data_IF_993681764212
#
_entry.id   IF_993681764212
#
_cell.length_a   1.000
_cell.length_b   1.000
_cell.length_c   1.000
_cell.angle_alpha   90.00
_cell.angle_beta   90.00
_cell.angle_gamma   90.00
#
_symmetry.space_group_name_H-M   'P 1'
#
loop_
_entity.id
_entity.type
_entity.pdbx_description
1 polymer ?
#
# COMPACT_ATOMS: atom_id res chain seq x y z
N UNK A 1 17.82 -21.37 -1.38
CA UNK A 1 16.26 -21.67 -0.47
C UNK A 1 15.26 -21.09 -1.70
N UNK A 2 14.33 -21.77 -1.60
CA UNK A 2 13.27 -21.29 -2.74
C UNK A 2 12.63 -20.54 -1.79
N UNK A 3 12.17 -19.43 -2.41
CA UNK A 3 11.27 -18.29 -1.91
C UNK A 3 10.08 -18.62 -1.54
N UNK A 4 9.25 -18.77 -0.65
CA UNK A 4 8.16 -18.84 -0.78
C UNK A 4 7.29 -17.41 -0.59
N UNK A 5 5.89 -17.41 -1.80
CA UNK A 5 5.62 -16.67 -2.90
C UNK A 5 4.62 -16.04 -1.62
N UNK A 6 3.77 -17.08 -0.95
CA UNK A 6 2.45 -16.82 -0.06
C UNK A 6 2.75 -16.84 1.14
N UNK A 7 2.83 -16.16 1.67
CA UNK A 7 3.21 -15.75 3.06
C UNK A 7 2.00 -15.41 4.07
N UNK A 8 1.48 -16.70 4.77
CA UNK A 8 0.46 -16.35 5.69
C UNK A 8 0.49 -15.70 6.95
N UNK A 9 -0.49 -15.37 7.19
CA UNK A 9 -0.29 -14.40 8.02
C UNK A 9 0.28 -15.13 9.72
N UNK A 10 1.21 -13.98 10.16
CA UNK A 10 2.41 -14.67 11.23
C UNK A 10 3.22 -15.12 11.22
N UNK A 11 3.05 -15.75 9.58
CA UNK A 11 4.61 -16.61 9.18
C UNK A 11 5.92 -15.82 8.99
N UNK A 12 5.52 -14.51 8.50
CA UNK A 12 6.11 -13.51 8.04
C UNK A 12 6.82 -11.98 9.35
N UNK A 13 6.24 -12.11 10.63
CA UNK A 13 6.17 -11.84 11.80
C UNK A 13 8.03 -11.82 12.46
N UNK A 14 8.18 -10.65 12.16
CA UNK A 14 9.64 -10.35 12.98
C UNK A 14 9.32 -8.92 13.91
N UNK A 15 10.20 -9.24 15.26
CA UNK A 15 9.89 -8.40 16.00
C UNK A 15 8.68 -7.71 16.45
N UNK A 16 8.28 -6.59 16.20
CA UNK A 16 6.83 -6.31 16.83
C UNK A 16 5.97 -5.89 15.75
N UNK A 17 6.46 -6.56 14.52
CA UNK A 17 5.88 -6.54 13.29
C UNK A 17 5.06 -7.56 13.46
N UNK A 18 3.80 -7.84 12.95
CA UNK A 18 2.87 -9.04 12.34
C UNK A 18 3.09 -9.56 10.83
N UNK A 19 3.96 -8.35 10.58
CA UNK A 19 4.20 -9.03 9.09
C UNK A 19 5.43 -8.01 8.60
N UNK A 20 6.39 -8.20 8.18
CA UNK A 20 8.07 -7.99 8.10
C UNK A 20 8.45 -8.50 6.60
N UNK A 21 8.18 -7.49 5.60
CA UNK A 21 8.83 -7.96 4.72
C UNK A 21 9.59 -6.88 3.93
N UNK A 22 11.09 -7.33 3.92
CA UNK A 22 11.85 -6.32 3.30
C UNK A 22 12.79 -7.13 1.89
N UNK A 23 13.71 -6.21 1.33
CA UNK A 23 14.09 -6.90 0.01
C UNK A 23 15.20 -8.14 0.40
N UNK A 24 15.39 -8.18 1.27
CA UNK A 24 16.56 -9.07 1.64
C UNK A 24 15.60 -10.30 1.79
N UNK A 25 14.51 -10.57 2.52
CA UNK A 25 13.19 -11.51 2.73
C UNK A 25 12.90 -11.77 2.03
N UNK A 26 12.44 -11.11 0.90
CA UNK A 26 12.20 -11.08 -0.36
C UNK A 26 12.89 -11.60 -1.86
N UNK A 27 13.32 -11.24 -1.40
CA UNK A 27 14.90 -11.76 -2.58
C UNK A 27 15.25 -10.59 -3.85
N UNK A 28 14.56 -9.11 -3.58
CA UNK A 28 14.55 -8.26 -4.78
C UNK A 28 14.97 -7.04 -4.10
N UNK A 29 15.02 -6.00 -4.96
CA UNK A 29 15.74 -5.02 -5.13
C UNK A 29 15.17 -3.43 -4.15
N UNK A 30 14.02 -3.69 -4.19
CA UNK A 30 13.22 -2.32 -3.49
C UNK A 30 11.74 -2.68 -2.38
N UNK A 31 10.88 -2.99 -3.00
CA UNK A 31 9.70 -3.11 -2.28
C UNK A 31 9.90 -3.50 -0.57
N UNK A 32 9.10 -2.71 0.15
CA UNK A 32 9.54 -3.25 1.98
C UNK A 32 7.71 -3.19 2.18
N UNK A 33 7.12 -4.33 2.89
CA UNK A 33 6.16 -3.95 3.73
C UNK A 33 5.99 -4.21 4.87
N UNK A 34 5.55 -3.67 6.25
CA UNK A 34 5.40 -4.17 7.24
C UNK A 34 3.76 -3.71 7.98
N UNK A 35 3.26 -4.26 8.67
CA UNK A 35 2.50 -3.77 9.44
C UNK A 35 2.42 -4.36 11.17
N UNK A 36 1.92 -3.60 11.87
CA UNK A 36 2.22 -3.32 13.18
C UNK A 36 0.89 -3.05 13.82
N UNK A 37 0.58 -3.71 14.99
CA UNK A 37 -0.35 -3.87 15.83
C UNK A 37 0.14 -3.02 17.22
N UNK A 38 -0.64 -1.89 17.00
CA UNK A 38 -0.37 -0.90 18.82
C UNK A 38 -1.41 -1.55 19.53
N UNK A 39 -1.16 -1.44 20.93
CA UNK A 39 -2.44 -1.61 21.65
C UNK A 39 -2.70 -0.22 22.08
N UNK A 40 -3.72 0.11 22.63
CA UNK A 40 -4.11 1.14 23.10
C UNK A 40 -2.73 1.93 24.33
N UNK A 41 -2.83 3.12 24.09
CA UNK A 41 -1.68 3.92 24.63
C UNK A 41 0.04 3.33 23.99
N UNK A 42 0.13 2.19 22.96
CA UNK A 42 1.26 1.92 22.18
C UNK A 42 1.93 2.61 21.40
N UNK A 43 3.06 2.70 21.29
CA UNK A 43 4.40 3.32 20.54
C UNK A 43 5.39 2.74 20.00
N UNK A 44 5.69 2.72 18.53
CA UNK A 44 6.72 2.15 18.00
C UNK A 44 8.00 3.26 17.50
N UNK A 45 9.15 2.75 17.75
CA UNK A 45 9.97 3.62 16.46
C UNK A 45 10.85 2.92 15.69
N UNK A 46 11.38 3.60 14.70
CA UNK A 46 12.13 2.62 13.45
C UNK A 46 12.99 3.97 12.77
N UNK A 47 14.27 3.50 12.27
CA UNK A 47 15.13 3.93 11.60
C UNK A 47 14.34 3.68 9.95
N UNK A 48 14.07 4.78 8.89
CA UNK A 48 13.73 4.43 7.85
C UNK A 48 14.59 3.87 6.97
N UNK A 49 16.22 3.89 7.31
CA UNK A 49 17.57 3.48 6.27
C UNK A 49 17.56 4.28 5.07
N UNK A 50 17.42 3.81 4.50
CA UNK A 50 17.90 3.77 2.55
C UNK A 50 16.75 3.72 1.86
N UNK A 51 15.26 3.99 2.71
CA UNK A 51 13.93 3.85 2.09
C UNK A 51 12.88 4.56 2.23
N UNK A 52 12.58 5.37 1.54
CA UNK A 52 11.18 6.05 2.29
C UNK A 52 9.79 5.25 2.40
N UNK A 53 8.91 5.36 3.43
CA UNK A 53 7.65 5.43 3.85
C UNK A 53 6.60 5.83 3.64
N UNK A 54 5.25 4.98 3.28
CA UNK A 54 4.42 5.98 4.18
C UNK A 54 3.55 5.05 5.22
N UNK A 55 3.36 5.92 6.21
CA UNK A 55 2.48 5.16 7.55
C UNK A 55 1.09 5.10 6.70
N UNK A 56 0.57 4.11 7.12
CA UNK A 56 -1.03 3.62 6.02
C UNK A 56 -2.32 3.07 7.63
N UNK A 57 -3.09 3.89 8.37
CA UNK A 57 -4.10 3.68 9.33
C UNK A 57 -4.55 2.27 7.76
N UNK A 58 -4.51 0.73 9.05
CA UNK A 58 -5.59 0.06 8.17
C UNK A 58 -6.61 -0.24 9.24
N UNK A 59 -6.48 0.56 10.75
CA UNK A 59 -7.60 0.38 11.89
C UNK A 59 -6.66 1.31 12.57
N UNK A 60 -7.70 2.03 13.22
CA UNK A 60 -7.24 2.95 14.41
C UNK A 60 -6.98 4.67 13.44
N UNK A 61 -6.74 5.38 14.62
CA UNK A 61 -5.33 6.62 14.59
C UNK A 61 -3.95 6.44 15.19
N UNK A 62 -3.39 7.47 14.60
CA UNK A 62 -1.66 7.63 14.98
C UNK A 62 -1.16 8.93 14.79
N UNK A 63 -0.80 9.12 15.96
CA UNK A 63 0.93 10.61 16.02
C UNK A 63 1.61 9.64 15.16
N UNK A 64 2.49 10.41 14.11
CA UNK A 64 3.30 10.17 13.42
C UNK A 64 4.64 11.19 13.67
N UNK A 65 5.35 10.76 14.12
CA UNK A 65 6.59 11.95 14.98
C UNK A 65 7.98 11.57 13.67
N UNK A 66 8.30 12.35 13.04
CA UNK A 66 9.92 12.38 12.41
C UNK A 66 10.80 13.25 12.63
N UNK A 67 11.88 12.93 12.62
CA UNK A 67 13.46 14.17 12.76
C UNK A 67 13.12 14.85 10.99
N UNK A 68 13.80 15.38 11.51
CA UNK A 68 13.88 16.86 10.14
C UNK A 68 15.03 16.08 9.55
N UNK A 69 16.01 15.24 9.47
CA UNK A 69 17.01 15.38 9.82
C UNK A 69 18.44 16.09 9.33
N UNK A 70 17.86 17.35 9.09
CA UNK A 70 18.80 18.09 9.47
C UNK A 70 19.33 18.77 10.97
N UNK A 71 20.57 18.29 11.12
CA UNK A 71 21.33 18.71 11.92
C UNK A 71 21.85 20.45 11.30
N UNK A 72 21.21 21.72 11.16
CA UNK A 72 21.32 22.73 10.88
C UNK A 72 22.40 23.56 11.57
N UNK A 73 23.76 23.34 11.23
CA UNK A 73 24.62 24.42 12.75
C UNK A 73 23.96 25.79 12.06
N UNK A 74 23.43 26.47 11.31
CA UNK A 74 22.54 27.63 11.26
C UNK A 74 21.11 27.90 11.26
N UNK A 75 20.96 28.85 12.42
CA UNK A 75 19.25 29.26 13.17
C UNK A 75 18.74 29.71 11.74
N UNK A 76 18.51 29.45 10.62
CA UNK A 76 17.25 30.49 9.97
C UNK A 76 16.08 29.74 9.51
N UNK A 77 15.25 30.14 10.19
CA UNK A 77 13.51 29.82 10.05
C UNK A 77 13.42 29.86 8.37
N UNK A 78 12.62 28.41 8.19
CA UNK A 78 11.99 28.45 7.19
C UNK A 78 10.32 28.31 7.01
N UNK A 79 9.70 28.44 5.88
CA UNK A 79 8.39 28.99 5.52
C UNK A 79 7.28 27.61 6.64
N UNK A 80 6.10 28.25 6.66
CA UNK A 80 4.87 27.27 7.42
C UNK A 80 4.23 26.33 6.28
N UNK A 81 4.30 25.33 6.19
CA UNK A 81 3.34 24.98 5.38
C UNK A 81 2.40 24.75 6.36
N UNK A 82 0.22 25.17 5.97
CA UNK A 82 -0.19 25.33 6.64
C UNK A 82 -0.82 23.69 7.01
N UNK A 83 -0.70 22.96 8.34
CA UNK A 83 -1.34 21.81 8.61
C UNK A 83 -0.53 21.52 10.02
N UNK A 84 0.97 21.68 9.95
CA UNK A 84 2.08 21.18 10.82
C UNK A 84 1.88 21.81 11.81
N UNK A 85 1.70 21.11 13.22
CA UNK A 85 2.10 22.16 14.62
C UNK A 85 3.57 21.65 14.77
N UNK A 86 4.90 22.47 14.83
CA UNK A 86 5.76 22.22 15.45
C UNK A 86 5.90 21.73 16.79
N UNK A 87 6.41 20.16 16.35
CA UNK A 87 6.29 19.35 17.69
C UNK A 87 7.37 19.68 18.58
N UNK A 88 6.98 19.09 20.15
CA UNK A 88 7.64 19.51 20.96
C UNK A 88 9.52 18.52 20.73
N UNK A 89 9.93 19.23 21.52
CA UNK A 89 11.57 18.91 20.80
C UNK A 89 11.92 17.62 21.44
N UNK A 90 12.25 16.64 20.83
CA UNK A 90 12.40 15.30 21.78
C UNK A 90 13.92 15.60 23.39
N UNK A 91 14.20 14.86 23.49
CA UNK A 91 15.03 15.27 24.25
C UNK A 91 16.44 15.06 23.80
N UNK A 92 16.50 15.05 22.75
CA UNK A 92 18.22 15.33 22.01
C UNK A 92 18.00 16.62 21.23
N UNK A 93 16.74 17.54 21.19
CA UNK A 93 16.83 18.62 20.91
C UNK A 93 16.26 19.01 19.17
N UNK A 94 16.11 17.47 18.58
CA UNK A 94 15.56 17.76 17.27
C UNK A 94 14.62 18.54 17.18
N UNK A 95 14.42 19.24 16.14
CA UNK A 95 12.99 19.71 15.55
C UNK A 95 12.64 18.52 14.73
N UNK A 96 11.27 18.49 14.51
CA UNK A 96 10.27 17.26 14.09
C UNK A 96 9.24 17.98 13.44
N UNK A 97 8.83 16.74 12.49
CA UNK A 97 7.30 17.34 11.71
C UNK A 97 6.28 16.02 12.54
N UNK A 98 5.19 16.86 12.47
CA UNK A 98 4.84 15.92 13.24
C UNK A 98 2.90 15.82 12.40
N UNK A 99 2.90 14.57 12.20
CA UNK A 99 0.75 14.07 11.79
C UNK A 99 0.31 13.30 12.58
N UNK A 100 -0.95 14.16 12.88
CA UNK A 100 -1.99 13.20 13.25
C UNK A 100 -2.89 12.57 12.39
N UNK A 101 -2.68 11.72 12.33
CA UNK A 101 -3.82 10.47 11.55
C UNK A 101 -5.03 10.11 12.15
N UNK A 102 -6.36 10.68 11.68
CA UNK A 102 -7.50 10.33 11.97
C UNK A 102 -7.70 8.74 11.86
N UNK A 103 -7.20 8.01 10.33
CA UNK A 103 -7.55 6.99 10.19
C UNK A 103 -8.80 6.49 9.74
N UNK A 104 -9.09 4.99 10.40
CA UNK A 104 -10.49 4.26 10.03
C UNK A 104 -11.19 3.58 10.98
N UNK A 105 -11.99 2.85 11.43
CA UNK A 105 -12.39 1.54 11.92
C UNK A 105 -11.58 0.51 11.32
N UNK A 106 -12.11 0.66 9.89
CA UNK A 106 -11.13 -0.75 9.42
C UNK A 106 -11.37 -0.44 7.94
N UNK A 107 -10.24 -1.08 7.24
CA UNK A 107 -10.27 -0.78 5.28
C UNK A 107 -11.25 -0.65 4.65
N UNK A 108 -12.64 -1.40 5.41
CA UNK A 108 -13.91 -1.32 4.63
C UNK A 108 -14.65 -0.45 4.78
N UNK A 109 -14.48 0.53 5.70
CA UNK A 109 -15.07 1.57 6.83
C UNK A 109 -14.63 2.72 5.84
N UNK A 110 -14.16 3.32 5.16
CA UNK A 110 -13.07 4.33 4.71
C UNK A 110 -12.38 4.63 4.40
N UNK A 111 -11.98 5.89 2.89
CA UNK A 111 -10.41 5.92 2.34
C UNK A 111 -10.01 6.60 3.96
N UNK A 112 -8.10 6.40 3.86
CA UNK A 112 -7.56 6.72 5.21
C UNK A 112 -6.80 8.26 4.79
N UNK A 113 -6.19 8.85 5.98
CA UNK A 113 -5.19 9.70 5.81
C UNK A 113 -4.05 8.88 5.68
N UNK A 114 -2.98 9.40 5.74
CA UNK A 114 -1.86 9.08 5.76
C UNK A 114 -0.27 9.74 5.65
N UNK A 115 0.88 9.25 6.42
CA UNK A 115 2.28 10.24 5.91
C UNK A 115 3.25 9.93 5.11
N UNK A 116 3.46 10.70 4.91
CA UNK A 116 4.87 10.06 4.06
C UNK A 116 6.28 10.29 4.43
N UNK A 117 7.02 9.89 5.16
CA UNK A 117 8.75 9.64 5.92
C UNK A 117 9.63 9.32 5.09
N UNK A 118 10.19 10.33 4.57
CA UNK A 118 11.47 10.46 4.02
C UNK A 118 12.59 9.50 4.45
N UNK A 119 13.65 8.74 3.60
CA UNK A 119 14.23 8.19 3.67
C UNK A 119 15.61 8.64 4.91
N UNK A 120 16.45 7.82 5.49
CA UNK A 120 17.52 8.56 6.18
C UNK A 120 16.54 9.25 7.91
N UNK A 121 15.72 8.90 7.66
CA UNK A 121 15.19 9.80 9.35
C UNK A 121 14.58 8.73 10.19
N UNK A 122 14.20 9.19 11.48
CA UNK A 122 13.59 8.32 12.49
C UNK A 122 12.11 8.87 12.78
N UNK A 123 11.44 8.05 12.65
CA UNK A 123 10.01 7.90 13.00
C UNK A 123 9.41 7.67 14.23
N UNK A 124 8.38 7.74 15.12
CA UNK A 124 7.88 7.26 16.03
C UNK A 124 6.55 7.24 15.69
N UNK A 125 5.44 6.34 16.15
CA UNK A 125 4.43 6.19 15.84
C UNK A 125 4.15 5.93 17.30
N UNK A 126 2.77 6.65 17.84
CA UNK A 126 2.43 6.54 19.11
C UNK A 126 0.59 6.49 18.41
N UNK A 127 -0.58 5.49 19.18
CA UNK A 127 -1.53 5.07 19.26
C UNK A 127 -2.31 5.58 20.70
N UNK A 128 -3.12 6.43 20.72
CA UNK A 128 -3.44 6.32 22.06
C UNK A 128 -5.18 5.26 22.66
N UNK A 129 -5.29 4.91 21.49
CA UNK A 129 -6.90 4.03 21.13
C UNK A 129 -6.48 2.45 20.42
N UNK A 130 -5.23 2.53 20.01
CA UNK A 130 -4.26 1.70 19.10
C UNK A 130 -5.42 1.29 18.03
N UNK A 131 -4.77 0.55 17.32
CA UNK A 131 -4.84 0.05 15.77
C UNK A 131 -3.98 -0.78 15.50
N UNK A 132 -4.02 -0.84 13.85
CA UNK A 132 -3.60 -1.56 12.85
C UNK A 132 -2.82 -0.50 11.62
N UNK A 133 -1.52 -0.45 11.60
CA UNK A 133 -1.09 0.45 10.98
C UNK A 133 -0.10 -0.59 9.36
N UNK A 134 0.04 -0.23 8.46
CA UNK A 134 0.98 -0.77 7.16
C UNK A 134 2.20 -0.01 7.34
N UNK A 135 3.21 0.18 7.21
CA UNK A 135 4.34 1.11 6.48
C UNK A 135 4.67 0.64 5.20
N UNK A 136 4.34 1.35 4.16
CA UNK A 136 4.78 0.55 3.06
C UNK A 136 6.01 1.52 2.52
N UNK A 137 7.22 0.81 2.15
CA UNK A 137 8.28 1.17 1.56
C UNK A 137 8.84 0.97 0.41
N UNK A 138 9.68 1.83 0.36
CA UNK A 138 11.01 1.85 -1.38
C UNK A 138 12.15 2.37 -0.76
N UNK A 139 13.00 1.35 -1.47
CA UNK A 139 14.84 1.60 -1.03
C UNK A 139 14.07 2.43 -2.38
N UNK A 140 15.23 4.25 -2.03
CA UNK A 140 14.95 5.42 -2.93
C UNK A 140 16.27 5.71 -3.23
N UNK A 141 16.60 7.29 -3.75
CA UNK A 141 17.78 7.71 -3.69
C UNK A 141 17.29 9.40 -3.20
N UNK A 142 16.50 9.70 -3.70
CA UNK A 142 16.07 11.25 -3.25
C UNK A 142 15.34 10.91 -1.93
N UNK A 143 15.72 12.14 -0.93
CA UNK A 143 15.79 12.65 -0.07
C UNK A 143 14.70 13.31 0.22
N UNK A 144 12.84 13.48 -0.07
CA UNK A 144 12.11 14.04 -0.19
C UNK A 144 11.82 14.54 1.01
N UNK A 145 10.51 15.75 1.49
CA UNK A 145 10.27 16.32 2.30
C UNK A 145 9.25 14.87 3.31
N UNK A 146 8.77 15.22 4.65
CA UNK A 146 8.04 14.57 5.60
C UNK A 146 6.68 15.20 4.83
N UNK A 147 5.57 14.54 4.57
CA UNK A 147 4.31 15.26 4.25
C UNK A 147 2.89 14.53 4.75
N UNK A 148 1.76 14.75 4.82
CA UNK A 148 0.77 14.13 5.34
C UNK A 148 -0.66 14.35 4.09
N UNK A 149 -0.61 13.13 3.71
CA UNK A 149 -1.89 13.08 2.87
C UNK A 149 -3.21 13.09 3.16
N UNK A 150 -4.38 14.01 2.97
CA UNK A 150 -5.35 13.77 3.55
C UNK A 150 -6.70 12.89 2.66
N UNK A 151 -7.27 12.40 3.83
CA UNK A 151 -7.81 11.07 3.05
C UNK A 151 -9.13 12.07 1.65
N UNK A 152 -9.25 12.88 2.07
CA UNK A 152 -10.48 13.33 0.90
C UNK A 152 -9.35 13.86 -0.20
N UNK A 153 -7.86 14.23 -0.57
CA UNK A 153 -7.32 14.35 -1.22
C UNK A 153 -6.55 13.14 -2.35
N UNK A 154 -7.67 11.48 -1.56
CA UNK A 154 -7.01 10.79 -2.30
C UNK A 154 -8.14 10.76 -3.62
N UNK A 155 -7.67 10.21 -4.61
CA UNK A 155 -8.70 9.66 -5.56
C UNK A 155 -9.34 8.06 -5.66
N UNK A 156 -10.68 8.29 -5.41
CA UNK A 156 -11.64 7.10 -5.66
C UNK A 156 -11.61 6.66 -7.05
N UNK A 157 -11.15 5.47 -7.53
CA UNK A 157 -11.50 4.69 -9.00
C UNK A 157 -12.34 3.90 -8.67
N UNK A 158 -13.33 4.13 -9.90
CA UNK A 158 -13.85 2.31 -10.19
C UNK A 158 -13.45 1.92 -11.33
N UNK A 159 -12.57 1.33 -10.87
CA UNK A 159 -11.98 0.30 -12.06
C UNK A 159 -12.58 -1.63 -12.49
N UNK A 160 -12.98 -1.62 -14.26
CA UNK A 160 -13.69 -2.50 -14.80
C UNK A 160 -15.08 -2.42 -14.12
N UNK A 161 -16.01 -3.46 -15.08
CA UNK A 161 -17.30 -3.92 -14.97
C UNK A 161 -17.51 -4.81 -14.67
N UNK A 162 -19.04 -5.48 -14.82
CA UNK A 162 -19.72 -6.65 -14.31
C UNK A 162 -18.65 -6.60 -13.23
N UNK A 163 -18.36 -8.49 -13.01
CA UNK A 163 -17.45 -9.04 -12.27
C UNK A 163 -16.11 -8.78 -12.33
N UNK A 164 -15.59 -7.62 -13.18
CA UNK A 164 -14.53 -7.23 -12.76
C UNK A 164 -14.07 -5.96 -11.64
N UNK A 165 -15.53 -5.43 -11.73
CA UNK A 165 -15.52 -4.33 -10.53
C UNK A 165 -15.06 -4.14 -9.33
N UNK A 166 -13.86 -2.73 -9.11
CA UNK A 166 -13.74 -2.60 -8.13
C UNK A 166 -13.38 -1.40 -7.98
N UNK A 167 -13.18 -0.91 -6.11
CA UNK A 167 -12.80 0.36 -6.29
C UNK A 167 -11.18 0.23 -5.95
N UNK A 168 -10.54 1.22 -6.40
CA UNK A 168 -9.26 1.76 -6.40
C UNK A 168 -9.18 2.90 -5.66
N UNK A 169 -8.55 3.27 -4.19
CA UNK A 169 -8.10 4.46 -3.97
C UNK A 169 -6.41 4.66 -4.14
N UNK A 170 -6.27 5.40 -4.41
CA UNK A 170 -4.79 5.89 -5.39
C UNK A 170 -3.84 6.83 -4.38
N UNK A 171 -3.73 6.23 -3.16
CA UNK A 171 -2.98 7.41 -2.45
C UNK A 171 -1.67 7.39 -2.35
N UNK A 172 -1.05 6.50 -3.02
CA UNK A 172 -0.07 6.59 -3.36
C UNK A 172 0.46 6.08 -4.84
N UNK A 173 -0.45 6.54 -5.76
CA UNK A 173 -0.20 5.95 -6.96
C UNK A 173 1.10 7.50 -7.79
N UNK A 174 1.37 6.83 -8.76
CA UNK A 174 2.52 7.73 -9.87
C UNK A 174 1.16 9.64 -10.25
N UNK A 175 1.87 10.30 -10.33
CA UNK A 175 1.15 11.82 -10.38
C UNK A 175 -0.36 12.08 -9.47
N UNK A 176 -0.13 11.00 -8.92
CA UNK A 176 -1.44 11.73 -7.23
C UNK A 176 -0.61 12.22 -6.05
N UNK A 177 0.46 11.40 -5.87
CA UNK A 177 1.02 11.72 -4.21
C UNK A 177 2.63 11.29 -4.82
N UNK A 178 4.01 12.24 -4.15
CA UNK A 178 5.20 12.53 -4.22
C UNK A 178 5.93 11.77 -3.88
N UNK A 179 6.30 10.35 -4.30
CA UNK A 179 7.36 9.52 -3.76
C UNK A 179 8.47 9.25 -5.09
N UNK A 180 9.52 9.31 -4.64
CA UNK A 180 10.66 8.82 -5.26
C UNK A 180 10.84 7.65 -5.94
N UNK A 181 9.84 6.03 -5.28
CA UNK A 181 10.38 5.19 -6.30
C UNK A 181 8.83 4.22 -5.41
N UNK A 182 8.58 4.43 -4.46
CA UNK A 182 7.32 3.89 -3.96
C UNK A 182 6.13 4.32 -4.90
N UNK A 183 5.09 3.07 -4.88
CA UNK A 183 4.10 2.82 -5.78
C UNK A 183 3.35 2.42 -4.65
N UNK A 184 2.19 3.01 -4.19
CA UNK A 184 1.53 1.87 -3.38
C UNK A 184 -0.46 2.51 -3.54
N UNK A 185 -1.27 1.44 -3.38
CA UNK A 185 -2.88 1.92 -3.66
C UNK A 185 -3.31 0.93 -2.81
N UNK A 186 -4.23 1.04 -2.91
CA UNK A 186 -5.23 -0.03 -1.79
C UNK A 186 -6.62 -0.45 -2.99
N UNK A 187 -6.97 -1.64 -2.96
CA UNK A 187 -7.96 -2.40 -4.04
C UNK A 187 -8.97 -2.59 -2.85
N UNK A 188 -10.14 -2.38 -3.31
CA UNK A 188 -11.72 -2.96 -2.75
C UNK A 188 -12.45 -3.74 -3.83
N UNK A 189 -12.37 -5.04 -3.60
CA UNK A 189 -13.39 -5.89 -4.79
C UNK A 189 -14.77 -6.86 -3.92
N UNK A 190 -15.91 -6.10 -4.39
CA UNK A 190 -17.12 -6.83 -3.59
C UNK A 190 -17.09 -8.41 -3.84
N UNK A 191 -17.85 -8.79 -2.57
CA UNK A 191 -17.56 -10.29 -2.53
C UNK A 191 -18.55 -11.19 -4.22
N UNK A 192 -17.92 -12.06 -4.69
CA UNK A 192 -17.77 -12.53 -5.88
C UNK A 192 -17.69 -12.25 -6.93
N UNK A 193 -16.75 -10.71 -6.88
CA UNK A 193 -15.91 -10.14 -8.24
C UNK A 193 -14.27 -10.53 -8.18
N UNK A 194 -14.18 -10.26 -9.65
CA UNK A 194 -12.75 -11.11 -10.13
C UNK A 194 -11.62 -9.61 -10.06
N UNK A 195 -11.10 -9.61 -9.26
CA UNK A 195 -9.99 -8.12 -9.49
C UNK A 195 -9.31 -8.47 -10.11
N UNK A 196 -7.39 -7.17 -10.59
CA UNK A 196 -6.78 -7.99 -11.00
C UNK A 196 -6.92 -8.39 -12.02
N UNK A 197 -7.90 -8.34 -12.92
CA UNK A 197 -9.12 -9.47 -13.70
C UNK A 197 -8.96 -7.86 -15.20
N UNK A 198 -8.73 -8.31 -16.54
CA UNK A 198 -7.47 -9.51 -17.09
C UNK A 198 -6.52 -9.53 -16.27
N UNK A 199 -5.86 -10.72 -16.26
CA UNK A 199 -4.10 -11.06 -15.55
C UNK A 199 -3.25 -9.83 -16.33
N UNK A 200 -2.30 -9.31 -15.68
CA UNK A 200 -1.17 -8.75 -16.06
C UNK A 200 -0.25 -8.69 -15.65
N UNK A 201 1.11 -7.84 -16.00
CA UNK A 201 2.12 -8.01 -15.97
C UNK A 201 3.05 -6.63 -15.74
N UNK A 202 4.07 -6.52 -15.35
CA UNK A 202 4.88 -5.53 -14.99
C UNK A 202 6.31 -5.53 -14.92
N UNK A 203 6.99 -6.74 -15.21
CA UNK A 203 8.04 -7.45 -14.72
C UNK A 203 9.20 -7.05 -15.53
N UNK A 204 9.44 -6.47 -17.01
CA UNK A 204 10.34 -5.89 -17.61
C UNK A 204 9.79 -4.14 -17.96
N UNK A 205 11.19 -3.89 -18.25
CA UNK A 205 11.32 -2.50 -18.57
C UNK A 205 11.16 -2.49 -19.98
N UNK A 206 9.71 -1.91 -20.61
CA UNK A 206 9.44 -1.51 -21.86
C UNK A 206 9.02 0.16 -22.58
N UNK A 207 10.17 1.27 -22.60
CA UNK A 207 9.73 2.28 -22.37
C UNK A 207 8.21 2.68 -23.13
N UNK A 208 7.24 3.08 -22.23
CA UNK A 208 5.49 3.21 -23.06
C UNK A 208 5.27 2.53 -22.99
N UNK A 209 5.69 0.84 -22.32
CA UNK A 209 4.22 0.06 -23.03
C UNK A 209 4.43 -1.10 -21.14
N UNK A 210 5.46 -1.04 -20.91
CA UNK A 210 5.45 -1.94 -19.69
C UNK A 210 6.58 -0.90 -18.25
N UNK A 211 6.44 -0.89 -17.14
CA UNK A 211 6.93 -1.08 -16.23
C UNK A 211 7.87 -2.45 -15.35
N UNK A 212 9.22 -2.31 -15.00
CA UNK A 212 9.68 -3.23 -13.77
C UNK A 212 9.70 -3.12 -13.16
N UNK A 213 8.11 -3.72 -12.08
CA UNK A 213 8.02 -3.36 -10.55
C UNK A 213 8.10 -4.83 -10.01
N UNK A 214 8.68 -4.82 -8.84
CA UNK A 214 8.54 -5.25 -8.01
C UNK A 214 7.47 -5.53 -7.01
N UNK A 215 6.44 -6.22 -6.70
CA UNK A 215 4.79 -6.31 -5.97
C UNK A 215 4.75 -6.85 -4.69
N UNK A 216 4.16 -6.66 -4.14
CA UNK A 216 3.92 -7.06 -2.71
C UNK A 216 2.42 -6.78 -2.73
N UNK A 217 1.57 -7.66 -2.40
CA UNK A 217 -0.25 -7.79 -1.90
C UNK A 217 -0.32 -8.27 -0.66
N UNK A 218 -0.57 -7.51 0.21
CA UNK A 218 -1.03 -7.84 1.47
C UNK A 218 -2.96 -7.56 1.67
N UNK A 219 -3.16 -8.90 2.18
CA UNK A 219 -4.61 -8.98 1.99
C UNK A 219 -5.66 -8.96 4.07
N UNK A 220 -7.18 -8.17 3.33
CA UNK A 220 -7.63 -7.97 4.61
C UNK A 220 -8.67 -8.83 3.82
N UNK A 221 -9.64 -9.79 4.52
CA UNK A 221 -11.64 -10.20 4.15
C UNK A 221 -12.17 -9.64 5.26
N UNK A 222 -13.30 -8.99 4.80
CA UNK A 222 -14.38 -8.67 5.65
C UNK A 222 -14.63 -10.12 5.85
N UNK A 223 -15.32 -10.27 7.53
CA UNK A 223 -16.14 -11.79 8.37
C UNK A 223 -17.40 -11.05 8.22
N UNK A 224 -18.03 -12.15 7.91
CA UNK A 224 -19.58 -12.03 7.41
C UNK A 224 -20.32 -12.56 8.23
N UNK A 225 -21.02 -12.31 9.13
CA UNK A 225 -22.03 -13.64 10.09
C UNK A 225 -21.72 -14.51 10.96
N UNK A 226 -20.19 -13.92 11.04
CA UNK A 226 -19.55 -14.18 12.33
C UNK A 226 -18.22 -15.47 12.07
N UNK A 227 -18.36 -15.33 10.74
CA UNK A 227 -17.45 -16.60 9.52
C UNK A 227 -16.32 -15.49 9.41
N UNK A 228 -15.10 -16.21 9.37
CA UNK A 228 -13.82 -15.23 8.27
C UNK A 228 -14.12 -15.31 6.80
N UNK A 229 -14.28 -14.20 6.33
CA UNK A 229 -14.15 -14.35 4.76
C UNK A 229 -12.22 -15.15 3.83
N UNK A 230 -12.65 -15.64 2.91
CA UNK A 230 -11.94 -16.01 1.87
C UNK A 230 -11.65 -15.42 0.66
N UNK A 231 -10.34 -15.29 0.37
CA UNK A 231 -9.97 -14.91 -0.93
C UNK A 231 -9.09 -15.43 -1.61
N UNK A 232 -8.95 -15.62 -3.25
CA UNK A 232 -7.97 -16.15 -3.89
C UNK A 232 -7.20 -15.33 -4.71
N UNK A 233 -5.30 -15.80 -4.82
CA UNK A 233 -4.96 -14.94 -5.71
C UNK A 233 -3.97 -16.19 -6.47
N UNK A 234 -3.78 -15.21 -8.23
CA UNK A 234 -3.19 -16.34 -8.86
C UNK A 234 -2.13 -15.30 -9.52
N UNK A 235 -0.85 -16.04 -9.50
CA UNK A 235 0.32 -15.28 -10.44
C UNK A 235 0.65 -16.95 -11.36
N UNK A 236 1.16 -16.72 -12.72
CA UNK A 236 1.52 -17.35 -13.64
C UNK A 236 2.56 -17.05 -14.36
N UNK A 237 3.41 -18.36 -14.57
CA UNK A 237 5.15 -17.65 -15.08
C UNK A 237 5.01 -17.04 -16.51
N UNK A 238 5.35 -15.38 -16.81
CA UNK A 238 5.50 -14.76 -17.55
C UNK A 238 6.64 -15.51 -18.78
N UNK A 239 7.76 -15.79 -18.31
CA UNK A 239 8.49 -16.66 -19.53
C UNK A 239 9.97 -17.16 -18.81
N UNK A 240 10.91 -17.03 -19.75
CA UNK A 240 11.50 -18.10 -19.09
C UNK A 240 12.67 -16.71 -17.91
N UNK A 241 13.24 -17.63 -17.20
CA UNK A 241 13.67 -17.34 -16.03
C UNK A 241 12.65 -16.16 -15.14
N UNK A 242 11.31 -16.06 -15.34
CA UNK A 242 10.03 -15.46 -14.99
C UNK A 242 9.36 -16.79 -14.14
N UNK A 243 9.12 -17.65 -12.86
CA UNK A 243 9.03 -18.87 -13.09
C UNK A 243 7.70 -18.47 -11.80
N UNK A 244 7.48 -17.40 -11.32
CA UNK A 244 6.58 -17.12 -9.97
C UNK A 244 5.37 -17.98 -10.56
N UNK A 245 4.79 -19.06 -9.42
CA UNK A 245 3.54 -19.89 -9.96
C UNK A 245 2.83 -19.84 -8.85
N UNK A 246 1.55 -19.02 -8.33
CA UNK A 246 1.08 -19.12 -7.48
C UNK A 246 -0.30 -19.12 -7.38
N UNK A 247 -0.80 -20.06 -6.36
CA UNK A 247 -2.53 -20.32 -6.41
C UNK A 247 -2.62 -20.57 -5.21
N UNK A 248 -3.29 -19.39 -4.01
CA UNK A 248 -3.59 -19.26 -2.81
C UNK A 248 -5.01 -18.93 -2.28
N UNK A 249 -5.47 -19.90 -1.75
CA UNK A 249 -6.48 -19.36 -0.97
C UNK A 249 -5.61 -18.27 0.17
N UNK A 250 -6.29 -17.06 -0.25
CA UNK A 250 -5.74 -15.89 0.84
C UNK A 250 -7.16 -15.66 1.94
N UNK A 251 -6.49 -14.93 3.48
CA UNK A 251 -7.00 -14.24 4.53
C UNK A 251 -6.74 -13.22 5.11
N UNK A 252 -7.20 -12.63 5.99
CA UNK A 252 -6.31 -11.58 6.65
C UNK A 252 -5.55 -11.51 7.18
N UNK A 253 -4.15 -11.03 6.75
CA UNK A 253 -3.09 -10.98 7.53
C UNK A 253 -2.06 -11.37 6.72
N UNK A 254 -2.38 -11.95 5.37
CA UNK A 254 -1.75 -13.43 4.37
C UNK A 254 -1.09 -11.98 3.48
N UNK A 255 0.28 -12.23 2.82
CA UNK A 255 0.87 -11.93 1.72
C UNK A 255 1.29 -12.47 0.41
N UNK A 256 1.20 -12.12 -0.64
CA UNK A 256 1.94 -12.36 -1.90
C UNK A 256 2.80 -11.48 -2.18
N UNK A 257 4.35 -12.23 -2.50
CA UNK A 257 4.93 -11.78 -3.08
C UNK A 257 4.98 -11.94 -4.70
N UNK A 258 5.16 -11.10 -5.40
CA UNK A 258 5.28 -10.87 -7.08
C UNK A 258 6.50 -10.45 -7.64
N UNK A 259 7.91 -10.93 -7.96
CA UNK A 259 8.86 -10.36 -8.39
C UNK A 259 8.46 -10.75 -9.50
N UNK A 260 8.01 -11.14 -10.37
CA UNK A 260 7.62 -11.26 -11.96
C UNK A 260 6.01 -12.37 -12.06
N UNK A 261 5.63 -12.20 -13.22
CA UNK A 261 4.82 -13.27 -13.42
C UNK A 261 3.28 -12.31 -13.67
N UNK A 262 2.54 -13.40 -14.53
CA UNK A 262 1.30 -12.71 -15.38
C UNK A 262 0.24 -12.83 -13.35
N UNK A 263 0.26 -11.63 -13.03
CA UNK A 263 -0.54 -11.56 -11.41
C UNK A 263 -2.10 -11.18 -11.84
N UNK A 264 -2.85 -11.99 -11.16
CA UNK A 264 -4.51 -11.76 -11.50
C UNK A 264 -5.33 -13.48 -11.68
N UNK A 265 -6.33 -13.82 -11.48
CA UNK A 265 -7.23 -12.52 -10.62
C UNK A 265 -6.80 -12.93 -9.11
N UNK A 266 -7.65 -11.51 -8.73
CA UNK A 266 -7.54 -11.71 -6.83
C UNK A 266 -9.03 -11.85 -6.69
N UNK A 267 -9.55 -12.68 -6.64
CA UNK A 267 -11.13 -13.25 -6.25
C UNK A 267 -11.77 -13.07 -4.78
N UNK A 268 -12.88 -12.37 -4.48
CA UNK A 268 -13.56 -12.06 -3.61
C UNK A 268 -14.68 -13.53 -3.11
N UNK A 269 -14.84 -14.23 -2.08
CA UNK A 269 -15.63 -15.05 -2.07
C UNK A 269 -16.79 -14.70 -1.89
N UNK A 270 -17.93 -15.16 -2.20
CA UNK A 270 -19.28 -14.47 -2.17
C UNK A 270 -19.80 -14.56 -1.14
N UNK A 271 -20.11 -12.80 -0.49
CA UNK A 271 -21.20 -12.58 0.58
C UNK A 271 -19.70 -12.02 2.04
N UNK A 272 -18.15 -12.21 1.13
CA UNK A 272 -17.07 -10.92 1.79
C UNK A 272 -16.04 -10.15 0.80
N UNK A 273 -16.45 -8.97 1.23
CA UNK A 273 -15.50 -7.90 0.69
C UNK A 273 -13.76 -8.26 0.85
N UNK A 274 -12.98 -8.45 -0.04
CA UNK A 274 -11.82 -8.57 -0.25
C UNK A 274 -11.04 -7.33 -0.63
N UNK A 275 -10.00 -6.88 0.58
CA UNK A 275 -9.21 -5.57 0.06
C UNK A 275 -7.80 -6.24 0.29
N UNK A 276 -6.96 -5.75 -0.75
CA UNK A 276 -5.57 -5.43 -1.03
C UNK A 276 -4.68 -4.64 -0.75
N UNK A 277 -3.49 -4.21 -0.09
CA UNK A 277 -2.81 -3.30 -0.56
C UNK A 277 -2.01 -3.63 -1.32
N UNK A 278 -1.82 -3.26 -2.86
CA UNK A 278 -0.57 -3.17 -3.35
C UNK A 278 0.43 -1.96 -2.85
N UNK A 279 1.83 -3.18 -2.90
CA UNK A 279 3.30 -2.22 -2.57
C UNK A 279 3.86 -2.40 -3.86
N UNK A 280 4.55 -1.43 -4.82
CA UNK A 280 5.47 -1.47 -5.92
C UNK A 280 6.57 -0.42 -5.82
N UNK A 281 7.93 -0.82 -6.12
CA UNK A 281 8.40 -0.18 -6.62
C UNK A 281 9.95 -1.18 -7.75
N UNK A 282 10.72 -0.40 -8.64
CA UNK A 282 11.18 -0.94 -9.43
C UNK A 282 12.69 -0.19 -9.78
N UNK A 283 13.64 -0.52 -10.44
CA UNK A 283 15.00 0.46 -10.78
C UNK A 283 14.71 1.18 -12.32
N UNK A 284 13.03 1.35 -12.66
CA UNK A 284 13.01 2.19 -13.56
C UNK A 284 13.22 3.76 -13.07
N UNK A 285 13.96 4.30 -13.74
CA UNK A 285 13.96 6.15 -13.30
C UNK A 285 13.16 6.79 -13.43
N UNK A 286 11.59 6.53 -14.02
CA UNK A 286 10.74 6.97 -13.98
C UNK A 286 9.57 6.10 -12.88
N UNK A 287 9.25 7.12 -11.61
CA UNK A 287 8.25 6.27 -11.20
C UNK A 287 6.53 6.25 -12.02
N UNK A 288 6.43 5.07 -12.96
CA UNK A 288 4.82 4.97 -13.48
C UNK A 288 4.86 3.84 -13.32
N UNK A 289 3.31 3.50 -13.19
CA UNK A 289 2.68 1.83 -13.52
C UNK A 289 2.06 1.63 -14.76
N UNK A 290 2.80 1.08 -15.50
CA UNK A 290 2.70 0.54 -16.77
C UNK A 290 2.43 -0.88 -16.96
N UNK A 291 1.43 -1.42 -17.25
CA UNK A 291 0.98 -3.04 -17.44
C UNK A 291 0.68 -3.22 -18.63
N UNK A 292 1.19 -4.69 -19.25
CA UNK A 292 0.66 -5.74 -19.92
C UNK A 292 -0.05 -6.35 -19.32
N UNK A 293 -1.44 -6.59 -20.34
CA UNK A 293 -2.36 -7.57 -19.97
C UNK A 293 -1.91 -8.94 -20.65
N UNK A 294 -2.59 -10.15 -20.07
CA UNK A 294 -2.19 -11.74 -20.60
C UNK A 294 -2.72 -11.51 -22.02
N UNK A 295 -1.89 -12.17 -23.35
CA UNK A 295 -2.46 -12.28 -24.23
C UNK A 295 -4.21 -12.73 -24.63
N UNK A 296 -3.96 -14.20 -23.40
CA UNK A 296 -5.48 -14.62 -24.04
C UNK A 296 -6.38 -14.17 -23.02
N UNK A 297 -6.16 -13.01 -22.33
CA UNK A 297 -7.85 -12.95 -21.25
C UNK A 297 -7.10 -10.99 -21.71
N UNK A 298 -6.65 -10.45 -22.42
CA UNK A 298 -6.75 -8.95 -22.37
C UNK A 298 -7.66 -8.56 -23.32
N UNK A 299 -8.73 -9.19 -24.35
CA UNK A 299 -9.63 -9.13 -24.63
C UNK A 299 -11.17 -8.65 -23.52
N UNK A 300 -10.84 -9.31 -22.81
CA UNK A 300 -11.69 -8.98 -21.73
C UNK A 300 -12.41 -7.47 -21.32
N UNK A 301 -10.93 -6.17 -21.31
CA UNK A 301 -11.54 -5.26 -21.44
C UNK A 301 -12.09 -4.87 -22.51
N UNK A 302 -12.22 -4.69 -23.52
CA UNK A 302 -13.25 -4.91 -24.61
C UNK A 302 -14.44 -4.94 -24.32
N UNK A 303 -14.56 -5.52 -23.22
CA UNK A 303 -16.63 -6.00 -23.08
C UNK A 303 -16.96 -4.73 -21.79
N UNK A 304 -15.87 -4.26 -21.59
CA UNK A 304 -16.09 -3.01 -20.26
C UNK A 304 -17.22 -1.58 -20.50
N UNK A 305 -16.87 -1.19 -22.06
CA UNK A 305 -17.80 -0.34 -22.66
C UNK A 305 -19.29 -0.79 -22.20
N UNK A 306 -19.63 -2.18 -22.79
CA UNK A 306 -20.95 -2.49 -22.51
C UNK A 306 -22.16 -3.17 -21.42
N UNK A 307 -21.18 -2.71 -20.34
CA UNK A 307 -21.10 -3.51 -18.87
C UNK A 307 -21.07 -1.94 -18.13
N UNK A 308 -22.30 -2.50 -16.81
CA UNK A 308 -22.54 -1.38 -15.93
C UNK A 308 -21.42 -1.50 -14.64
N UNK A 309 -20.74 -0.88 -14.45
CA UNK A 309 -20.02 -1.00 -12.83
C UNK A 309 -21.06 -2.00 -11.94
N UNK A 310 -20.55 -2.73 -10.66
CA UNK A 310 -21.12 -3.50 -10.00
C UNK A 310 -22.13 -2.25 -9.07
N UNK A 311 -23.32 -2.19 -8.91
CA UNK A 311 -23.93 -1.02 -8.25
C UNK A 311 -23.79 -0.93 -6.89
N UNK A 312 -22.84 -1.63 -6.18
CA UNK A 312 -22.36 -1.97 -4.93
C UNK A 312 -21.38 -0.77 -4.69
N UNK A 313 -20.39 -1.02 -5.93
CA UNK A 313 -18.97 0.19 -5.89
C UNK A 313 -20.14 1.90 -5.56
N UNK A 314 -19.30 2.76 -4.98
CA UNK A 314 -18.10 2.46 -4.80
C UNK A 314 -18.59 2.08 -3.24
N UNK A 315 -18.13 1.12 -2.31
CA UNK A 315 -18.48 0.76 -1.38
C UNK A 315 -18.20 1.79 -0.36
N UNK A 316 -17.76 2.72 -0.55
CA UNK A 316 -17.39 4.20 0.46
C UNK A 316 -17.11 5.26 -0.30
N UNK A 317 -17.47 6.58 -0.17
CA UNK A 317 -17.01 7.73 -0.93
C UNK A 317 -15.20 8.01 0.39
N UNK A 318 -15.02 8.98 -1.05
CA UNK A 318 -13.64 9.62 0.31
C UNK A 318 -14.45 10.43 1.10
N UNK A 319 -13.29 11.06 2.43
CA UNK A 319 -14.71 12.27 3.38
C UNK A 319 -14.53 13.55 2.17
N UNK A 320 -15.71 14.04 2.29
CA UNK A 320 -16.10 15.70 1.78
C UNK A 320 -15.15 16.44 2.44
N UNK A 321 -13.93 17.03 1.40
CA UNK A 321 -13.01 17.78 1.70
C UNK A 321 -13.55 19.27 2.44
N UNK A 322 -13.50 19.98 3.84
CA UNK A 322 -14.17 20.69 4.18
C UNK A 322 -13.90 22.10 3.18
N UNK A 323 -14.39 22.24 2.57
CA UNK A 323 -14.82 23.56 1.01
C UNK A 323 -14.02 24.64 2.09
N UNK A 324 -12.93 24.83 1.51
CA UNK A 324 -11.78 26.49 1.89
C UNK A 324 -11.67 27.15 0.43
#
# INVERSE_FOLDING_TARGET
>A
MSTEFHLKAATAADGPYALDIDPKRAGWGYSSLRVIDLPPGGHHSFATGDSEWIVLPLSGGCTVLTDSGETDERGKTGQRGKTGQRGETDERGATGEMFELTGRESVFSGVSDFAYVPRDAHVQLASGAGGRFALTGARCERRLPARYGAASDVPVELRGTGNCSRQVNNFGAAGTFECDRLIAVEVLTPGGNWSSYPPHKHDECRPGEESELEEIYYFEVEAARGTEGVGYQRVTPSGQGRGTDVLAEVRSGDAVLIPDGWHGPSIAAPGHALYYLNVMAGPGEKREWLICDHPDHGWIRGTWPDQPVDPRLPLYEAPAGDAR
#
